data_IF_548173729679
#
_entry.id   IF_548173729679
#
_cell.length_a   1.000
_cell.length_b   1.000
_cell.length_c   1.000
_cell.angle_alpha   90.00
_cell.angle_beta   90.00
_cell.angle_gamma   90.00
#
_symmetry.space_group_name_H-M   'P 1'
#
loop_
_entity.id
_entity.type
_entity.pdbx_description
1 polymer ?
#
# COMPACT_ATOMS: atom_id res chain seq x y z
N UNK A 1 -4.10 24.71 10.40
CA UNK A 1 -5.53 26.12 10.70
C UNK A 1 -6.52 25.55 9.77
N UNK A 2 -6.24 25.42 8.45
CA UNK A 2 -7.37 25.44 7.03
C UNK A 2 -8.08 24.35 7.50
N UNK A 3 -7.67 23.22 7.66
CA UNK A 3 -8.48 21.72 7.62
C UNK A 3 -9.13 21.67 9.15
N UNK A 4 -8.87 22.61 10.50
CA UNK A 4 -9.41 22.77 11.65
C UNK A 4 -10.95 23.75 11.03
N UNK A 5 -10.46 24.64 10.13
CA UNK A 5 -11.91 25.43 10.36
C UNK A 5 -12.51 24.45 9.01
N UNK A 6 -12.07 23.96 8.44
CA UNK A 6 -13.19 22.97 7.53
C UNK A 6 -13.40 21.90 8.04
N UNK A 7 -12.89 21.24 9.22
CA UNK A 7 -13.41 20.36 10.17
C UNK A 7 -14.77 20.95 11.25
N UNK A 8 -14.71 22.29 11.29
CA UNK A 8 -15.57 22.90 12.44
C UNK A 8 -14.66 23.17 13.90
N UNK A 9 -13.26 22.56 14.26
CA UNK A 9 -12.65 23.13 15.06
C UNK A 9 -12.06 24.03 15.54
N UNK A 10 -13.36 24.91 15.73
CA UNK A 10 -12.71 26.20 15.87
C UNK A 10 -11.88 26.76 17.05
N UNK A 11 -11.45 26.07 17.68
CA UNK A 11 -10.65 26.24 19.01
C UNK A 11 -9.00 25.49 18.71
N UNK A 12 -9.06 24.78 17.85
CA UNK A 12 -7.28 24.88 17.06
C UNK A 12 -7.34 25.67 16.31
N UNK A 13 -8.36 25.76 15.07
CA UNK A 13 -7.92 27.01 14.65
C UNK A 13 -8.00 28.35 15.30
N UNK A 14 -8.55 28.96 16.42
CA UNK A 14 -8.42 30.38 17.38
C UNK A 14 -6.89 29.75 17.60
N UNK A 15 -6.10 28.66 18.30
CA UNK A 15 -5.34 28.77 18.31
C UNK A 15 -3.65 28.59 17.78
N UNK A 16 -4.29 27.92 16.50
CA UNK A 16 -2.84 28.44 15.26
C UNK A 16 -2.77 29.96 15.05
N UNK A 17 -3.87 30.42 15.02
CA UNK A 17 -4.18 32.17 14.69
C UNK A 17 -3.47 33.01 15.50
N UNK A 18 -3.29 32.49 16.99
CA UNK A 18 -3.00 33.33 17.92
C UNK A 18 -1.55 33.16 18.26
N UNK A 19 -0.96 31.86 17.85
CA UNK A 19 -0.07 31.09 18.30
C UNK A 19 1.47 32.19 17.39
N UNK A 20 0.81 32.48 16.51
CA UNK A 20 2.24 33.62 15.82
C UNK A 20 2.97 32.97 15.22
N UNK A 21 2.98 31.05 14.30
CA UNK A 21 3.50 30.18 13.79
C UNK A 21 3.14 30.26 12.28
N UNK A 22 1.98 31.02 11.60
CA UNK A 22 1.76 30.81 10.35
C UNK A 22 2.09 31.82 9.40
N UNK A 23 2.79 31.62 8.39
CA UNK A 23 3.66 31.92 7.19
C UNK A 23 2.41 33.17 7.08
N UNK A 24 3.30 34.26 6.60
CA UNK A 24 2.39 35.84 6.13
C UNK A 24 1.59 35.09 4.86
N UNK A 25 1.75 34.43 4.21
CA UNK A 25 1.24 33.94 3.10
C UNK A 25 0.04 33.57 3.41
N UNK A 26 -0.72 33.27 4.74
CA UNK A 26 -2.07 32.63 4.50
C UNK A 26 -3.00 34.13 5.37
N UNK A 27 -2.54 35.49 5.39
CA UNK A 27 -3.10 36.07 5.98
C UNK A 27 -3.14 37.24 4.34
N UNK A 28 -4.53 37.83 4.51
CA UNK A 28 -5.07 39.29 3.09
C UNK A 28 -3.52 40.32 3.57
N UNK A 29 -3.28 40.82 2.66
CA UNK A 29 -1.83 41.92 2.74
C UNK A 29 -2.33 42.96 3.50
N UNK A 30 -3.38 43.10 3.63
CA UNK A 30 -4.08 44.25 4.40
C UNK A 30 -3.97 43.91 5.80
N UNK A 31 -4.28 42.90 6.67
CA UNK A 31 -3.87 42.32 7.77
C UNK A 31 -2.71 42.20 8.83
N UNK A 32 -2.44 43.62 9.44
CA UNK A 32 -1.49 43.63 10.28
C UNK A 32 -1.72 42.92 11.61
N UNK A 33 -2.68 42.78 11.84
CA UNK A 33 -2.85 42.52 13.45
C UNK A 33 -4.36 41.50 13.69
N UNK A 34 -3.77 39.96 13.78
CA UNK A 34 -4.97 39.32 14.04
C UNK A 34 -5.84 39.11 15.09
N UNK A 35 -5.00 39.51 16.19
CA UNK A 35 -5.72 39.92 17.62
C UNK A 35 -6.54 41.45 17.55
N UNK A 36 -6.36 42.32 17.13
CA UNK A 36 -6.81 43.16 16.36
C UNK A 36 -8.20 42.76 16.05
N UNK A 37 -8.05 42.74 14.60
CA UNK A 37 -9.18 41.53 13.43
C UNK A 37 -10.46 41.08 14.46
N UNK A 38 -9.71 40.05 15.13
CA UNK A 38 -10.44 39.52 16.37
C UNK A 38 -11.27 40.06 17.60
N UNK A 39 -10.87 41.19 17.01
CA UNK A 39 -11.39 41.61 18.50
C UNK A 39 -12.93 42.10 18.58
N UNK A 40 -13.61 41.41 19.83
CA UNK A 40 -15.02 41.18 20.18
C UNK A 40 -15.70 40.03 18.89
N UNK A 41 -14.74 39.24 18.75
CA UNK A 41 -15.06 38.07 17.85
C UNK A 41 -15.00 36.66 18.62
N UNK A 42 -15.63 36.19 19.28
CA UNK A 42 -15.30 34.93 20.14
C UNK A 42 -16.29 33.32 19.31
N UNK A 43 -15.27 32.64 18.96
CA UNK A 43 -15.49 31.17 18.87
C UNK A 43 -16.40 30.67 19.59
N UNK A 44 -16.14 30.64 20.81
CA UNK A 44 -17.12 30.01 21.89
C UNK A 44 -18.79 30.67 22.15
N UNK A 45 -18.88 31.94 21.96
CA UNK A 45 -20.13 32.29 21.80
C UNK A 45 -20.85 32.64 20.65
N UNK A 46 -19.97 33.03 19.39
CA UNK A 46 -20.49 33.45 17.85
C UNK A 46 -19.65 32.48 17.19
N UNK A 47 -19.87 31.06 17.26
CA UNK A 47 -18.82 30.51 16.09
C UNK A 47 -19.00 30.74 14.72
N UNK A 48 -20.34 30.83 14.39
CA UNK A 48 -20.56 31.22 12.77
C UNK A 48 -19.99 32.40 12.44
N UNK A 49 -19.97 33.63 13.12
CA UNK A 49 -20.10 34.68 12.91
C UNK A 49 -18.28 34.52 12.85
N UNK A 50 -17.71 34.04 13.92
CA UNK A 50 -16.14 33.70 13.96
C UNK A 50 -15.61 33.06 12.74
N UNK A 51 -16.20 32.17 12.55
CA UNK A 51 -15.37 31.65 11.26
C UNK A 51 -15.82 32.19 9.58
N UNK A 52 -17.03 32.96 9.61
CA UNK A 52 -17.13 33.81 8.97
C UNK A 52 -15.94 35.14 8.75
N UNK A 53 -16.05 35.50 9.83
CA UNK A 53 -14.99 36.44 9.77
C UNK A 53 -13.49 35.86 9.58
N UNK A 54 -13.11 35.06 9.72
CA UNK A 54 -11.96 34.30 9.49
C UNK A 54 -11.49 34.34 7.97
N UNK A 55 -12.59 33.55 7.80
CA UNK A 55 -13.09 33.34 6.06
C UNK A 55 -12.81 34.31 5.19
N UNK A 56 -13.66 35.61 5.90
CA UNK A 56 -14.17 36.74 4.87
C UNK A 56 -12.51 37.86 4.83
N UNK A 57 -12.15 38.49 6.06
CA UNK A 57 -11.69 39.37 6.07
C UNK A 57 -9.86 38.80 6.83
N UNK A 58 -9.57 37.61 7.36
CA UNK A 58 -8.42 37.33 7.79
C UNK A 58 -7.38 36.14 7.16
N UNK A 59 -7.75 35.32 5.93
CA UNK A 59 -7.24 34.54 5.29
C UNK A 59 -7.05 35.28 3.41
N UNK A 60 -6.25 34.80 2.70
CA UNK A 60 -6.24 35.19 1.72
C UNK A 60 -6.85 34.36 1.03
N UNK A 61 -7.27 35.07 -0.11
CA UNK A 61 -7.95 34.22 -1.35
C UNK A 61 -7.50 32.75 -1.83
N UNK A 62 -5.95 32.89 -2.16
CA UNK A 62 -5.76 31.59 -2.40
C UNK A 62 -5.90 30.14 -1.38
N UNK A 63 -6.27 30.97 -0.04
CA UNK A 63 -6.42 29.73 0.66
C UNK A 63 -7.62 29.22 0.99
N UNK A 64 -8.32 30.37 0.63
CA UNK A 64 -10.17 30.13 0.89
C UNK A 64 -10.38 29.56 -0.54
N UNK A 65 -9.73 29.42 -1.30
CA UNK A 65 -10.07 28.35 -2.66
C UNK A 65 -9.86 26.99 -2.57
N UNK A 66 -8.50 26.81 -2.15
CA UNK A 66 -8.12 25.52 -1.71
C UNK A 66 -9.23 25.14 -0.43
N UNK A 67 -9.26 25.55 0.36
CA UNK A 67 -10.62 25.57 1.44
C UNK A 67 -11.91 25.20 0.95
N UNK A 68 -12.16 25.76 -0.07
CA UNK A 68 -13.80 25.56 -0.75
C UNK A 68 -13.41 24.33 -1.41
N UNK A 69 -12.59 23.88 -2.15
CA UNK A 69 -12.27 22.44 -3.11
C UNK A 69 -12.20 21.69 -1.45
N UNK A 70 -11.17 21.56 -0.46
CA UNK A 70 -11.52 20.90 -0.01
C UNK A 70 -13.11 20.29 0.80
N UNK A 71 -13.48 21.51 1.48
CA UNK A 71 -14.69 21.47 1.86
C UNK A 71 -16.17 20.74 1.03
N UNK A 72 -15.51 20.47 -0.16
CA UNK A 72 -16.44 19.90 -0.76
C UNK A 72 -15.96 18.48 -0.86
N UNK A 73 -15.65 18.00 0.14
CA UNK A 73 -15.15 16.35 0.57
C UNK A 73 -16.05 16.00 1.85
N UNK A 74 -16.60 17.66 2.66
CA UNK A 74 -17.77 17.44 3.89
C UNK A 74 -18.88 17.66 3.60
N UNK A 75 -19.87 17.49 4.17
CA UNK A 75 -20.95 17.68 4.04
C UNK A 75 -21.45 19.42 5.04
N UNK A 76 -20.45 20.21 4.72
CA UNK A 76 -20.84 21.47 5.34
C UNK A 76 -21.36 22.56 3.95
N UNK A 77 -22.34 22.43 3.40
CA UNK A 77 -22.52 23.54 2.10
C UNK A 77 -22.63 24.83 2.56
N UNK A 78 -22.53 25.35 3.63
CA UNK A 78 -22.96 26.61 4.10
C UNK A 78 -21.37 27.54 4.44
N UNK A 79 -20.01 26.65 4.71
CA UNK A 79 -19.00 26.49 4.28
C UNK A 79 -18.19 26.72 2.85
N UNK A 80 -19.09 25.92 1.94
CA UNK A 80 -18.51 25.98 0.72
C UNK A 80 -18.92 27.22 -0.07
N UNK A 81 -20.53 27.58 0.37
CA UNK A 81 -20.87 29.15 -0.29
C UNK A 81 -20.16 30.46 0.42
N UNK A 82 -19.61 29.73 1.78
CA UNK A 82 -19.44 31.59 2.65
C UNK A 82 -17.99 31.37 1.73
N UNK A 83 -16.67 30.35 1.50
CA UNK A 83 -15.67 30.14 0.96
C UNK A 83 -15.84 31.13 -0.49
N UNK A 84 -16.68 30.97 -1.48
CA UNK A 84 -16.85 31.16 -2.71
C UNK A 84 -17.53 32.32 -2.68
N UNK A 85 -17.95 33.27 -1.45
CA UNK A 85 -18.18 34.17 -1.71
C UNK A 85 -17.38 35.43 -0.90
N UNK A 86 -16.58 34.89 -0.12
CA UNK A 86 -15.35 35.32 0.27
C UNK A 86 -14.22 35.56 -1.00
N UNK A 87 -14.21 33.98 -1.76
CA UNK A 87 -13.58 34.94 -2.92
C UNK A 87 -13.87 35.83 -4.27
N UNK A 88 -15.09 36.12 -4.31
CA UNK A 88 -15.54 36.81 -5.07
C UNK A 88 -15.65 38.15 -4.74
N UNK A 89 -15.33 38.84 -3.18
CA UNK A 89 -15.43 40.07 -2.68
C UNK A 89 -13.76 40.55 -2.39
N UNK A 90 -13.08 40.49 -3.33
CA UNK A 90 -11.85 40.83 -3.43
C UNK A 90 -11.64 42.31 -4.32
N UNK A 91 -10.55 42.96 -3.39
CA UNK A 91 -11.18 44.57 -3.93
C UNK A 91 -10.21 44.60 -5.54
N UNK A 92 -9.70 43.60 -5.87
CA UNK A 92 -9.73 44.04 -7.42
C UNK A 92 -10.30 43.99 -8.44
N UNK A 93 -11.32 44.95 -9.24
CA UNK A 93 -11.75 44.96 -10.44
C UNK A 93 -11.86 44.37 -11.58
N UNK A 94 -10.67 43.41 -11.31
CA UNK A 94 -10.82 42.17 -12.43
C UNK A 94 -11.06 40.96 -11.85
N UNK A 95 -12.36 40.59 -12.09
CA UNK A 95 -13.18 39.72 -11.30
C UNK A 95 -12.25 38.64 -11.25
N UNK A 96 -12.19 38.57 -9.51
CA UNK A 96 -11.34 36.89 -9.81
C UNK A 96 -12.27 35.50 -10.00
N UNK A 97 -12.16 35.41 -11.41
CA UNK A 97 -13.25 34.21 -11.36
C UNK A 97 -11.81 32.85 -10.39
N UNK A 98 -13.00 32.53 -9.61
CA UNK A 98 -12.12 31.03 -9.10
C UNK A 98 -11.64 30.63 -10.11
N UNK A 99 -10.56 30.35 -9.95
CA UNK A 99 -9.50 29.52 -11.01
C UNK A 99 -10.06 28.05 -11.94
N UNK A 100 -10.27 28.11 -12.62
CA UNK A 100 -10.84 27.28 -13.63
C UNK A 100 -10.61 25.99 -13.25
N UNK A 101 -9.20 25.49 -12.74
CA UNK A 101 -8.84 24.60 -12.10
C UNK A 101 -9.45 24.05 -10.56
N UNK A 102 -10.31 25.22 -9.88
CA UNK A 102 -10.75 24.63 -8.50
C UNK A 102 -12.30 23.48 -9.09
N UNK A 103 -12.72 24.21 -9.93
CA UNK A 103 -13.92 23.72 -10.24
C UNK A 103 -14.23 22.23 -10.98
N UNK A 104 -13.00 21.96 -11.64
CA UNK A 104 -13.03 20.21 -11.47
C UNK A 104 -12.72 19.50 -10.18
N UNK A 105 -12.15 19.64 -9.23
CA UNK A 105 -12.11 19.62 -8.40
C UNK A 105 -12.62 19.47 -7.33
N UNK A 106 -14.03 20.47 -7.06
CA UNK A 106 -14.89 20.57 -6.56
C UNK A 106 -15.92 19.66 -6.75
N UNK A 107 -16.15 19.41 -7.92
CA UNK A 107 -17.03 18.53 -8.04
C UNK A 107 -16.21 16.67 -8.10
N UNK A 108 -14.71 16.24 -8.13
CA UNK A 108 -14.01 15.38 -8.18
C UNK A 108 -14.23 14.94 -6.43
N UNK A 109 -13.94 15.98 -5.81
CA UNK A 109 -14.25 16.05 -3.94
C UNK A 109 -15.59 15.59 -3.56
N UNK A 110 -16.68 16.31 -3.91
CA UNK A 110 -18.41 16.18 -3.97
C UNK A 110 -18.73 14.62 -4.10
N UNK A 111 -18.39 13.98 -5.61
CA UNK A 111 -18.73 12.74 -5.77
C UNK A 111 -17.56 11.76 -5.65
N UNK A 112 -16.24 12.01 -4.79
CA UNK A 112 -15.64 10.96 -3.75
C UNK A 112 -16.30 10.66 -2.41
N UNK A 113 -17.16 12.21 -1.79
CA UNK A 113 -17.75 12.03 -0.46
C UNK A 113 -19.35 11.78 -0.58
N UNK A 114 -20.00 12.31 -1.89
CA UNK A 114 -21.03 10.94 -2.13
C UNK A 114 -22.04 12.27 -2.23
N UNK A 115 -22.13 13.97 -1.99
CA UNK A 115 -22.68 15.20 -1.49
C UNK A 115 -23.02 15.41 -2.74
N UNK A 116 -24.57 14.89 -3.17
CA UNK A 116 -25.30 15.28 -4.09
C UNK A 116 -25.99 16.79 -3.89
N UNK A 117 -26.42 17.35 -2.69
CA UNK A 117 -26.92 18.55 -2.38
C UNK A 117 -25.12 19.74 -2.92
N UNK A 118 -24.70 19.54 -2.56
CA UNK A 118 -23.19 20.33 -2.82
C UNK A 118 -22.67 20.05 -4.81
N UNK A 119 -23.11 18.99 -5.05
CA UNK A 119 -23.54 19.30 -6.63
C UNK A 119 -23.86 20.06 -6.94
N UNK A 120 -25.53 19.93 -6.95
CA UNK A 120 -26.17 20.72 -7.25
C UNK A 120 -25.77 22.64 -7.17
N UNK A 121 -25.24 22.51 -5.89
CA UNK A 121 -24.77 24.13 -5.74
C UNK A 121 -24.03 23.99 -6.68
N UNK A 122 -23.11 23.21 -7.19
CA UNK A 122 -21.80 23.80 -8.13
C UNK A 122 -22.47 23.80 -9.08
N UNK A 123 -23.27 22.75 -9.74
CA UNK A 123 -23.74 23.07 -10.91
C UNK A 123 -24.74 24.56 -11.03
N UNK A 124 -25.53 24.71 -10.14
CA UNK A 124 -26.34 26.07 -10.40
C UNK A 124 -25.53 27.73 -10.66
N UNK A 125 -24.25 27.47 -9.81
CA UNK A 125 -23.14 28.31 -9.65
C UNK A 125 -21.94 28.47 -10.98
N UNK A 126 -21.61 27.44 -11.52
CA UNK A 126 -20.34 26.67 -12.87
C UNK A 126 -20.23 26.17 -13.78
N UNK A 127 -22.48 25.66 -13.91
CA UNK A 127 -22.67 24.61 -14.97
C UNK A 127 -21.78 23.40 -15.14
N UNK A 128 -22.24 22.93 -15.70
CA UNK A 128 -21.50 21.50 -16.01
C UNK A 128 -19.87 21.34 -16.05
N UNK A 129 -19.41 20.47 -15.15
CA UNK A 129 -17.96 20.56 -15.20
C UNK A 129 -17.09 19.64 -16.74
N UNK A 130 -15.99 20.43 -17.61
CA UNK A 130 -15.38 19.92 -18.33
C UNK A 130 -15.60 18.48 -18.47
N UNK A 131 -15.39 17.61 -19.29
CA UNK A 131 -15.49 16.03 -19.34
C UNK A 131 -14.22 15.33 -19.50
N UNK A 132 -13.15 15.77 -19.67
CA UNK A 132 -12.10 15.40 -19.46
C UNK A 132 -11.15 16.54 -18.37
N UNK A 133 -10.84 15.87 -17.32
CA UNK A 133 -9.72 16.18 -16.39
C UNK A 133 -8.96 15.18 -16.07
N UNK A 134 -7.83 14.78 -16.54
CA UNK A 134 -6.55 13.65 -17.03
C UNK A 134 -5.51 13.15 -16.01
N UNK A 135 -5.31 14.46 -15.23
CA UNK A 135 -4.11 14.62 -14.45
C UNK A 135 -4.52 15.58 -13.01
N UNK A 136 -4.76 14.64 -11.84
CA UNK A 136 -4.93 15.56 -10.63
C UNK A 136 -3.50 16.12 -9.95
N UNK A 137 -2.64 15.53 -10.32
CA UNK A 137 -1.14 15.83 -9.98
C UNK A 137 -1.01 17.20 -10.44
N UNK A 138 -0.84 17.21 -12.00
CA UNK A 138 -0.54 18.59 -12.85
C UNK A 138 -1.79 19.70 -12.12
N UNK A 139 -2.54 19.50 -11.50
CA UNK A 139 -3.52 20.56 -11.21
C UNK A 139 -3.54 20.82 -9.45
N UNK A 140 -2.96 19.70 -9.12
CA UNK A 140 -2.07 19.83 -7.49
C UNK A 140 -0.88 20.76 -7.42
N UNK A 141 -0.05 20.44 -8.37
CA UNK A 141 0.73 21.58 -8.91
C UNK A 141 0.59 23.18 -9.10
N UNK A 142 -0.44 23.35 -9.29
CA UNK A 142 -0.76 24.76 -9.72
C UNK A 142 -1.51 25.80 -9.03
N UNK A 143 -1.47 25.05 -7.79
CA UNK A 143 -1.72 25.57 -6.57
C UNK A 143 -0.94 26.06 -5.64
N UNK A 144 -1.32 27.61 -4.73
CA UNK A 144 0.43 28.17 -4.28
C UNK A 144 0.58 27.29 -3.01
N UNK A 145 -1.00 26.45 -2.26
CA UNK A 145 -0.51 26.22 -0.85
C UNK A 145 -0.45 24.20 -0.92
N UNK A 146 0.00 23.90 0.37
CA UNK A 146 0.07 22.82 0.10
C UNK A 146 -0.81 21.93 0.40
N UNK A 147 -2.56 22.96 1.00
CA UNK A 147 -3.46 21.64 1.31
C UNK A 147 -4.36 20.90 0.36
N UNK A 148 -4.36 20.85 -0.88
CA UNK A 148 -4.96 19.93 -1.51
C UNK A 148 -4.04 18.90 -2.23
N UNK A 149 -2.51 19.28 -2.83
CA UNK A 149 -1.59 18.10 -2.58
C UNK A 149 -1.20 17.27 -1.47
N UNK A 150 -1.14 18.03 0.32
CA UNK A 150 -1.20 16.84 1.19
C UNK A 150 -2.91 16.62 1.41
N UNK A 151 -3.80 16.69 0.94
CA UNK A 151 -5.31 15.72 0.64
C UNK A 151 -4.99 14.26 -0.18
N UNK A 152 -4.37 14.78 -1.18
CA UNK A 152 -4.02 14.07 -2.10
C UNK A 152 -3.41 12.59 -1.82
N UNK A 153 -2.16 13.37 -0.93
CA UNK A 153 -1.40 12.49 -0.44
C UNK A 153 -1.49 11.90 0.94
N UNK A 154 -2.52 12.51 1.14
CA UNK A 154 -3.10 10.91 2.27
C UNK A 154 -4.26 10.00 1.71
N UNK A 155 -4.05 10.02 0.38
CA UNK A 155 -5.04 9.18 -0.49
C UNK A 155 -4.60 7.96 -0.64
N UNK A 156 -4.72 6.58 -0.80
CA UNK A 156 -4.23 5.29 -1.01
C UNK A 156 -3.40 5.56 -2.72
N UNK A 157 -2.46 4.40 -3.13
CA UNK A 157 -1.68 4.58 -3.77
C UNK A 157 -2.65 4.45 -5.15
N UNK A 158 -3.56 3.52 -5.20
CA UNK A 158 -4.33 3.59 -6.35
C UNK A 158 -5.47 3.89 -6.16
N UNK A 159 -5.83 5.15 -5.78
CA UNK A 159 -6.61 6.18 -5.78
C UNK A 159 -6.28 7.74 -6.37
N UNK A 160 -4.91 7.15 -6.12
CA UNK A 160 -4.01 8.75 -6.90
C UNK A 160 -4.43 8.68 -8.44
N UNK A 161 -4.60 7.41 -8.92
CA UNK A 161 -5.04 7.29 -10.36
C UNK A 161 -6.36 7.81 -10.83
N UNK A 162 -7.56 8.03 -9.48
CA UNK A 162 -8.51 8.09 -9.75
C UNK A 162 -8.80 9.60 -10.39
N UNK A 163 -8.60 9.88 -11.22
CA UNK A 163 -8.63 11.31 -12.07
C UNK A 163 -10.11 11.96 -12.52
N UNK A 164 -10.95 10.84 -12.47
CA UNK A 164 -12.60 11.28 -13.00
C UNK A 164 -13.50 11.24 -11.67
N UNK A 165 -14.08 11.85 -11.52
CA UNK A 165 -15.61 11.85 -11.04
C UNK A 165 -16.01 10.41 -10.92
N UNK A 166 -16.38 10.05 -11.59
CA UNK A 166 -17.35 9.11 -11.82
C UNK A 166 -16.55 7.40 -11.59
N UNK A 167 -15.19 7.69 -11.39
CA UNK A 167 -14.48 6.34 -10.57
C UNK A 167 -14.30 6.53 -9.15
N UNK A 168 -14.12 7.65 -8.80
CA UNK A 168 -14.35 7.57 -7.32
C UNK A 168 -15.42 7.54 -6.45
N UNK A 169 -16.61 7.91 -7.42
CA UNK A 169 -17.72 7.26 -6.83
C UNK A 169 -18.11 6.22 -7.04
N UNK A 170 -17.69 5.75 -7.80
CA UNK A 170 -17.71 4.41 -8.23
C UNK A 170 -16.87 3.40 -6.81
N UNK A 171 -15.83 3.38 -6.74
CA UNK A 171 -14.74 3.22 -5.48
C UNK A 171 -15.86 3.36 -4.17
N UNK A 172 -16.20 4.38 -3.70
CA UNK A 172 -16.68 4.39 -2.72
C UNK A 172 -18.37 4.23 -3.10
N UNK A 173 -18.52 3.16 -3.92
CA UNK A 173 -20.39 3.16 -4.07
C UNK A 173 -21.48 3.77 -3.81
N UNK A 174 -20.86 5.32 -4.21
CA UNK A 174 -21.64 6.53 -4.45
C UNK A 174 -22.61 6.21 -5.78
N UNK A 175 -23.86 5.17 -5.73
CA UNK A 175 -24.45 5.13 -7.01
C UNK A 175 -25.09 6.53 -7.20
N UNK A 176 -25.94 6.64 -6.27
CA UNK A 176 -26.95 7.53 -6.15
C UNK A 176 -26.19 9.31 -6.94
N UNK A 177 -24.42 9.87 -6.83
CA UNK A 177 -24.04 10.44 -7.53
C UNK A 177 -23.75 10.01 -8.94
N UNK A 178 -23.57 8.95 -9.19
CA UNK A 178 -23.64 8.05 -10.67
C UNK A 178 -24.95 8.51 -11.41
N UNK A 179 -25.92 8.44 -10.30
CA UNK A 179 -27.13 8.53 -11.24
C UNK A 179 -27.81 10.01 -11.42
N UNK A 180 -26.82 10.61 -10.30
CA UNK A 180 -26.94 12.60 -10.44
C UNK A 180 -25.78 12.68 -11.87
N UNK A 181 -25.11 12.06 -11.87
CA UNK A 181 -24.36 12.41 -13.33
C UNK A 181 -24.74 12.30 -14.44
N UNK A 182 -25.33 10.93 -14.54
CA UNK A 182 -25.95 10.52 -15.68
C UNK A 182 -27.36 10.95 -15.91
N UNK A 183 -28.05 11.64 -14.91
CA UNK A 183 -29.50 12.66 -14.80
C UNK A 183 -29.10 13.91 -15.65
N UNK A 184 -27.71 14.08 -15.21
CA UNK A 184 -27.52 15.49 -15.77
C UNK A 184 -26.43 15.93 -17.24
N UNK A 185 -25.19 15.03 -17.03
CA UNK A 185 -24.50 14.77 -18.39
C UNK A 185 -25.14 14.21 -19.63
N UNK A 186 -25.79 13.05 -19.32
CA UNK A 186 -25.92 12.23 -20.24
C UNK A 186 -24.88 10.90 -19.87
N UNK A 187 -25.64 10.35 -20.92
CA UNK A 187 -24.87 8.96 -21.13
C UNK A 187 -23.26 8.76 -21.83
N UNK A 188 -23.28 9.70 -23.36
CA UNK A 188 -22.70 10.07 -23.84
C UNK A 188 -21.22 10.50 -23.47
N UNK A 189 -21.36 11.96 -22.45
CA UNK A 189 -20.54 12.12 -21.90
C UNK A 189 -20.13 11.95 -19.88
N UNK A 190 -20.59 10.91 -19.52
CA UNK A 190 -20.10 9.94 -18.78
C UNK A 190 -19.23 9.57 -18.53
N UNK A 191 -17.89 9.80 -18.88
CA UNK A 191 -16.67 8.94 -19.05
C UNK A 191 -16.42 8.69 -18.03
N UNK A 192 -15.89 7.36 -18.07
CA UNK A 192 -15.27 6.65 -16.67
C UNK A 192 -13.83 6.05 -17.29
N UNK A 193 -13.20 5.28 -16.21
CA UNK A 193 -11.87 4.41 -16.65
C UNK A 193 -12.08 2.66 -16.14
N UNK A 194 -11.24 1.88 -16.44
CA UNK A 194 -11.38 0.33 -15.73
C UNK A 194 -11.65 0.84 -14.29
N UNK A 195 -10.74 1.72 -13.62
CA UNK A 195 -10.76 1.82 -12.59
C UNK A 195 -12.09 1.49 -11.73
N UNK A 196 -13.53 2.38 -12.31
CA UNK A 196 -14.53 2.14 -11.54
C UNK A 196 -14.92 0.99 -11.42
N UNK A 197 -14.54 -0.14 -12.40
CA UNK A 197 -15.49 -0.96 -12.37
C UNK A 197 -14.33 -2.28 -11.60
N UNK A 198 -13.30 -1.70 -11.58
CA UNK A 198 -11.96 -2.46 -11.08
C UNK A 198 -11.98 -2.47 -9.27
N UNK A 199 -12.26 -1.07 -8.88
CA UNK A 199 -12.39 -0.78 -7.61
C UNK A 199 -13.73 -1.05 -6.89
N UNK A 200 -14.87 -1.18 -7.68
CA UNK A 200 -15.99 -1.47 -7.67
C UNK A 200 -16.16 -2.67 -6.99
N UNK A 201 -15.36 -3.99 -8.11
CA UNK A 201 -15.44 -5.45 -7.91
C UNK A 201 -14.49 -5.55 -6.39
N UNK A 202 -12.97 -4.99 -6.86
CA UNK A 202 -11.92 -5.23 -5.20
C UNK A 202 -12.95 -5.03 -3.80
N UNK A 203 -13.88 -4.01 -3.76
CA UNK A 203 -14.44 -3.39 -2.62
C UNK A 203 -15.89 -4.12 -2.48
N UNK A 204 -16.41 -4.91 -3.55
CA UNK A 204 -17.60 -5.86 -3.22
C UNK A 204 -18.68 -4.64 -3.34
N UNK A 205 -18.97 -3.74 -4.53
CA UNK A 205 -20.04 -2.82 -4.40
C UNK A 205 -20.81 -3.31 -5.81
N UNK A 206 -21.85 -4.02 -5.76
CA UNK A 206 -22.54 -4.79 -6.77
C UNK A 206 -23.14 -3.61 -7.36
N UNK A 207 -23.72 -3.06 -6.47
CA UNK A 207 -24.81 -2.09 -7.20
C UNK A 207 -24.36 -0.59 -7.68
N UNK A 208 -22.83 -0.70 -7.85
CA UNK A 208 -22.16 0.00 -9.08
C UNK A 208 -21.92 -0.69 -10.25
N UNK A 209 -21.27 -1.85 -9.49
CA UNK A 209 -21.26 -2.73 -10.98
C UNK A 209 -22.43 -3.39 -12.00
N UNK A 210 -23.33 -3.27 -11.33
CA UNK A 210 -24.52 -2.96 -11.91
C UNK A 210 -25.09 -1.73 -12.76
N UNK A 211 -24.76 -1.24 -12.24
CA UNK A 211 -24.78 0.47 -12.83
C UNK A 211 -24.47 0.62 -14.07
N UNK A 212 -22.96 0.33 -13.83
CA UNK A 212 -22.08 0.46 -15.15
C UNK A 212 -22.09 -0.61 -16.42
N UNK A 213 -22.96 -1.84 -16.08
CA UNK A 213 -23.43 -2.78 -16.60
C UNK A 213 -24.46 -2.39 -17.24
N UNK A 214 -25.41 -2.43 -16.56
CA UNK A 214 -26.95 -1.47 -16.91
C UNK A 214 -26.89 0.01 -18.04
N UNK A 215 -25.90 0.57 -17.67
CA UNK A 215 -25.63 1.85 -19.11
C UNK A 215 -24.38 1.54 -19.90
N UNK A 216 -23.93 0.15 -19.92
CA UNK A 216 -24.09 -0.20 -21.28
C UNK A 216 -24.88 -0.89 -22.50
N UNK A 217 -25.33 -1.59 -21.41
CA UNK A 217 -26.76 -2.75 -22.38
C UNK A 217 -27.59 -1.68 -22.79
N UNK A 218 -28.25 -0.54 -21.85
CA UNK A 218 -29.13 -0.10 -22.12
C UNK A 218 -28.96 1.57 -23.28
N UNK A 219 -27.80 1.82 -23.11
CA UNK A 219 -27.16 2.78 -24.06
C UNK A 219 -25.93 2.75 -25.09
N UNK A 220 -24.91 1.58 -24.92
CA UNK A 220 -24.35 0.56 -25.74
C UNK A 220 -22.85 1.29 -25.57
N UNK A 221 -23.14 2.31 -24.08
CA UNK A 221 -21.63 2.79 -24.05
C UNK A 221 -20.62 1.56 -23.65
N UNK A 222 -19.24 1.98 -23.99
CA UNK A 222 -18.35 0.62 -24.03
C UNK A 222 -18.12 0.36 -21.78
N UNK A 223 -18.38 -0.80 -21.95
CA UNK A 223 -18.58 -1.64 -20.58
C UNK A 223 -16.76 -1.65 -20.61
N UNK A 224 -15.95 -0.66 -19.10
CA UNK A 224 -14.67 -0.75 -19.39
C UNK A 224 -14.19 -1.34 -17.92
N UNK A 225 -13.58 -2.22 -18.03
CA UNK A 225 -12.64 -2.89 -16.81
C UNK A 225 -11.80 -3.65 -17.07
N UNK A 226 -10.65 -3.95 -16.54
CA UNK A 226 -9.39 -4.77 -16.64
C UNK A 226 -9.31 -6.45 -16.25
N UNK A 227 -8.33 -7.23 -16.61
CA UNK A 227 -8.47 -8.75 -16.44
C UNK A 227 -7.91 -8.19 -15.12
N UNK A 228 -7.65 -7.43 -14.42
CA UNK A 228 -7.31 -7.69 -12.76
C UNK A 228 -8.89 -7.78 -12.15
N UNK A 229 -9.45 -7.09 -12.59
CA UNK A 229 -11.03 -7.05 -11.46
C UNK A 229 -11.03 -8.47 -11.16
N UNK A 230 -11.31 -9.73 -11.50
CA UNK A 230 -12.20 -10.77 -11.08
C UNK A 230 -10.63 -11.35 -9.77
N UNK A 231 -9.44 -11.21 -10.26
CA UNK A 231 -8.06 -11.50 -9.91
C UNK A 231 -8.65 -10.70 -8.24
N UNK A 232 -8.80 -10.03 -7.87
CA UNK A 232 -8.89 -9.27 -6.63
C UNK A 232 -10.36 -9.70 -5.86
N UNK A 233 -11.30 -9.52 -6.41
CA UNK A 233 -12.23 -10.41 -5.85
C UNK A 233 -12.54 -11.72 -5.54
N UNK A 234 -11.22 -12.83 -6.15
CA UNK A 234 -10.86 -14.11 -5.54
C UNK A 234 -10.02 -13.81 -4.48
N UNK A 235 -9.22 -13.34 -4.79
CA UNK A 235 -8.54 -12.60 -3.77
C UNK A 235 -9.02 -12.35 -1.97
N UNK A 236 -9.89 -11.42 -2.21
CA UNK A 236 -10.79 -10.69 -1.68
C UNK A 236 -11.73 -11.07 -0.94
N UNK A 237 -12.01 -12.61 -1.32
CA UNK A 237 -13.48 -13.40 -1.15
C UNK A 237 -14.57 -12.83 -1.55
N UNK A 238 -14.72 -11.80 -2.82
CA UNK A 238 -16.05 -10.99 -2.71
C UNK A 238 -16.88 -11.95 -3.34
N UNK A 239 -17.76 -13.37 -3.07
CA UNK A 239 -18.57 -14.39 -3.44
C UNK A 239 -19.53 -13.75 -4.85
N UNK A 240 -20.01 -12.56 -4.15
CA UNK A 240 -21.53 -11.81 -4.62
C UNK A 240 -20.87 -10.99 -5.73
N UNK A 241 -20.32 -10.84 -5.89
CA UNK A 241 -19.26 -10.28 -6.65
C UNK A 241 -18.92 -11.50 -7.83
N UNK A 242 -18.06 -12.59 -7.75
CA UNK A 242 -17.70 -13.64 -8.37
C UNK A 242 -19.49 -14.40 -9.16
N UNK A 243 -20.55 -14.47 -8.51
CA UNK A 243 -21.67 -14.94 -8.67
C UNK A 243 -22.31 -14.07 -9.44
N UNK A 244 -22.34 -12.72 -9.26
CA UNK A 244 -22.58 -11.84 -10.15
C UNK A 244 -21.99 -11.81 -11.98
N UNK A 245 -21.06 -11.98 -11.76
CA UNK A 245 -20.04 -12.37 -13.02
C UNK A 245 -20.28 -13.35 -14.19
N UNK A 246 -20.75 -14.60 -13.09
CA UNK A 246 -20.83 -15.83 -13.53
C UNK A 246 -22.27 -15.40 -14.13
N UNK A 247 -23.33 -15.38 -13.34
CA UNK A 247 -24.31 -15.16 -14.47
C UNK A 247 -24.51 -13.92 -15.51
N UNK A 248 -23.97 -12.68 -14.91
CA UNK A 248 -24.18 -11.74 -16.21
C UNK A 248 -23.25 -12.13 -17.24
N UNK A 249 -22.36 -12.62 -17.25
CA UNK A 249 -20.56 -12.33 -18.05
C UNK A 249 -20.19 -13.54 -18.18
N UNK A 250 -20.82 -14.78 -18.22
CA UNK A 250 -20.40 -16.09 -18.19
C UNK A 250 -19.05 -16.34 -19.43
N UNK A 251 -19.29 -15.61 -20.61
CA UNK A 251 -18.15 -15.92 -21.17
C UNK A 251 -16.76 -15.06 -20.89
N UNK A 252 -16.95 -14.11 -20.39
CA UNK A 252 -15.76 -13.54 -19.33
C UNK A 252 -15.20 -14.22 -18.38
N UNK A 253 -16.47 -14.85 -17.43
CA UNK A 253 -16.17 -15.86 -16.58
C UNK A 253 -15.34 -16.59 -16.72
N UNK A 254 -15.30 -17.23 -18.23
CA UNK A 254 -14.71 -18.12 -18.01
C UNK A 254 -12.97 -18.39 -18.40
N UNK A 255 -12.94 -17.18 -18.73
CA UNK A 255 -11.75 -16.76 -19.55
C UNK A 255 -10.31 -16.39 -17.97
N UNK A 256 -11.56 -15.63 -17.18
CA UNK A 256 -11.04 -15.22 -15.63
C UNK A 256 -11.01 -15.86 -14.56
N UNK A 257 -11.99 -17.05 -15.02
CA UNK A 257 -11.91 -18.39 -13.69
C UNK A 257 -10.31 -18.97 -13.04
N UNK A 258 -9.56 -18.94 -13.84
CA UNK A 258 -8.44 -19.33 -13.73
C UNK A 258 -7.51 -18.53 -12.86
N UNK A 259 -7.27 -17.46 -13.73
CA UNK A 259 -6.99 -16.02 -12.43
C UNK A 259 -7.38 -15.97 -11.13
N UNK A 260 -8.48 -15.71 -11.07
CA UNK A 260 -9.61 -15.67 -9.74
C UNK A 260 -9.03 -16.75 -8.90
N UNK A 261 -9.00 -18.03 -9.34
CA UNK A 261 -8.89 -19.16 -8.25
C UNK A 261 -7.82 -19.27 -8.11
N UNK A 262 -6.49 -18.74 -8.92
CA UNK A 262 -5.13 -18.87 -8.50
C UNK A 262 -4.55 -17.66 -7.53
N UNK A 263 -5.87 -16.29 -7.46
CA UNK A 263 -5.32 -15.75 -6.51
C UNK A 263 -6.13 -15.90 -5.21
N UNK A 264 -6.82 -16.53 -5.00
CA UNK A 264 -7.66 -16.87 -3.91
C UNK A 264 -7.05 -18.22 -3.04
N UNK A 265 -6.25 -19.21 -4.05
CA UNK A 265 -4.94 -20.38 -3.75
C UNK A 265 -4.13 -19.33 -2.76
N UNK A 266 -3.40 -18.72 -3.54
CA UNK A 266 -2.44 -17.68 -3.64
C UNK A 266 -2.46 -16.63 -1.83
N UNK A 267 -3.73 -16.52 -1.49
CA UNK A 267 -3.92 -16.01 0.01
C UNK A 267 -4.85 -16.93 1.01
N UNK A 268 -5.05 -18.44 0.29
CA UNK A 268 -6.07 -19.32 1.08
C UNK A 268 -7.27 -18.79 1.50
N UNK A 269 -7.92 -18.35 0.63
CA UNK A 269 -9.29 -17.83 0.39
C UNK A 269 -10.72 -19.33 0.31
N UNK A 270 -10.25 -20.07 1.04
CA UNK A 270 -11.12 -21.80 1.16
C UNK A 270 -12.53 -21.06 0.77
N UNK A 271 -13.34 -20.42 1.10
CA UNK A 271 -14.41 -20.09 0.68
C UNK A 271 -14.33 -19.49 -0.40
N UNK A 272 -13.82 -19.17 -1.72
CA UNK A 272 -14.09 -18.93 -2.87
C UNK A 272 -13.68 -20.55 -3.39
N UNK A 273 -12.58 -21.10 -3.07
CA UNK A 273 -11.94 -22.37 -3.47
C UNK A 273 -13.46 -23.47 -3.18
N UNK A 274 -13.91 -23.68 -2.42
CA UNK A 274 -15.70 -23.80 -2.17
C UNK A 274 -16.44 -23.82 -2.94
N UNK A 275 -16.56 -22.46 -3.39
CA UNK A 275 -17.36 -21.53 -4.43
C UNK A 275 -16.94 -22.10 -5.89
N UNK A 276 -16.02 -22.00 -6.54
CA UNK A 276 -15.57 -22.58 -7.51
C UNK A 276 -15.59 -24.02 -7.40
N UNK A 277 -15.62 -25.03 -6.37
CA UNK A 277 -15.94 -26.42 -6.45
C UNK A 277 -17.07 -26.28 -6.85
N UNK A 278 -18.25 -26.12 -5.88
CA UNK A 278 -19.54 -25.78 -6.65
C UNK A 278 -20.04 -25.46 -8.21
N UNK A 279 -19.18 -24.46 -8.74
CA UNK A 279 -19.31 -24.43 -9.98
C UNK A 279 -18.75 -25.28 -10.91
N UNK A 280 -18.02 -26.45 -10.45
CA UNK A 280 -17.45 -26.90 -11.49
C UNK A 280 -18.34 -27.74 -12.41
N UNK A 281 -19.26 -27.32 -13.03
CA UNK A 281 -19.72 -27.20 -15.06
C UNK A 281 -18.65 -27.15 -15.30
N UNK A 282 -17.50 -26.06 -14.83
CA UNK A 282 -16.58 -25.59 -16.21
C UNK A 282 -15.31 -26.16 -15.94
N UNK A 283 -15.17 -27.65 -16.23
CA UNK A 283 -13.97 -28.10 -16.72
C UNK A 283 -12.65 -28.17 -15.89
N UNK A 284 -13.17 -28.13 -14.57
CA UNK A 284 -11.97 -27.73 -13.43
C UNK A 284 -11.58 -29.68 -12.77
N UNK A 285 -11.29 -29.98 -12.99
CA UNK A 285 -10.73 -31.10 -12.45
C UNK A 285 -9.47 -31.44 -10.92
N UNK A 286 -9.60 -32.20 -10.31
CA UNK A 286 -8.37 -32.11 -9.34
C UNK A 286 -6.99 -31.91 -9.99
N UNK A 287 -6.78 -32.81 -10.88
CA UNK A 287 -5.48 -32.89 -11.90
C UNK A 287 -5.20 -31.08 -12.79
N UNK A 288 -6.13 -30.97 -12.76
CA UNK A 288 -5.90 -28.96 -13.72
C UNK A 288 -5.52 -28.33 -12.49
N UNK A 289 -6.19 -28.61 -11.68
CA UNK A 289 -5.83 -27.13 -10.36
C UNK A 289 -4.85 -27.90 -9.93
N UNK A 290 -4.04 -28.72 -9.53
CA UNK A 290 -2.63 -29.31 -9.08
C UNK A 290 -1.13 -28.53 -9.32
N UNK A 291 -1.02 -27.85 -10.58
CA UNK A 291 -0.06 -26.55 -10.77
C UNK A 291 -0.21 -25.28 -10.12
N UNK A 292 -1.22 -25.14 -10.34
CA UNK A 292 -1.83 -24.09 -9.39
C UNK A 292 -1.79 -23.85 -7.99
N UNK A 293 -1.89 -25.11 -7.15
CA UNK A 293 -1.92 -25.38 -5.60
C UNK A 293 -0.82 -25.48 -5.08
N UNK A 294 -0.20 -26.57 -6.32
CA UNK A 294 1.03 -27.07 -5.75
C UNK A 294 2.47 -25.36 -6.02
N UNK A 295 1.59 -23.85 -6.23
CA UNK A 295 2.38 -22.94 -6.11
C UNK A 295 2.17 -21.80 -5.55
N UNK A 296 0.62 -21.78 -4.49
CA UNK A 296 0.19 -20.81 -3.81
C UNK A 296 0.71 -20.63 -2.65
N UNK A 297 1.66 -21.22 -1.82
CA UNK A 297 2.25 -20.95 -0.84
C UNK A 297 1.06 -21.03 0.37
N UNK A 298 -0.01 -21.34 0.35
CA UNK A 298 -0.54 -21.45 1.65
C UNK A 298 -1.33 -22.77 1.94
N UNK A 299 -1.02 -22.91 2.95
CA UNK A 299 -1.74 -24.33 3.78
C UNK A 299 -2.69 -24.69 3.79
N UNK A 300 -4.05 -23.35 3.70
CA UNK A 300 -5.33 -23.83 3.86
C UNK A 300 -5.81 -24.32 2.56
N UNK A 301 -5.28 -23.35 1.27
CA UNK A 301 -5.47 -24.13 0.12
C UNK A 301 -5.11 -25.76 -0.18
N UNK A 302 -3.82 -26.27 0.38
CA UNK A 302 -3.32 -27.25 0.21
C UNK A 302 -4.14 -28.37 0.77
N UNK A 303 -4.40 -27.80 2.60
CA UNK A 303 -5.00 -28.70 3.24
C UNK A 303 -6.82 -28.58 2.03
N UNK A 304 -7.63 -27.68 1.62
CA UNK A 304 -8.46 -28.15 1.05
C UNK A 304 -8.17 -28.76 -0.19
N UNK A 305 -7.08 -28.67 -0.68
CA UNK A 305 -7.17 -29.74 -1.99
C UNK A 305 -6.55 -31.26 -1.33
N UNK A 306 -6.38 -31.52 -0.71
CA UNK A 306 -6.09 -32.73 0.25
C UNK A 306 -7.13 -33.83 0.74
N UNK A 307 -8.19 -32.78 1.10
CA UNK A 307 -9.52 -33.04 1.53
C UNK A 307 -10.11 -33.47 0.68
N UNK A 308 -10.00 -33.36 -0.43
CA UNK A 308 -10.74 -33.80 -1.62
C UNK A 308 -10.07 -34.47 -2.44
N UNK A 309 -8.78 -35.34 -1.91
CA UNK A 309 -8.33 -36.51 -2.59
C UNK A 309 -7.58 -35.77 -3.82
N UNK A 310 -6.83 -34.79 -3.39
CA UNK A 310 -6.03 -34.37 -4.49
C UNK A 310 -4.64 -34.82 -4.01
N UNK A 311 -3.81 -34.82 -4.93
CA UNK A 311 -2.08 -35.14 -4.51
C UNK A 311 -1.12 -34.00 -5.04
N UNK A 312 -0.22 -34.00 -4.09
CA UNK A 312 0.83 -33.21 -4.26
C UNK A 312 2.37 -33.66 -4.47
N UNK A 313 3.34 -34.08 -4.76
CA UNK A 313 4.68 -34.69 -4.90
C UNK A 313 5.84 -34.52 -4.66
N UNK A 314 5.81 -32.82 -4.23
CA UNK A 314 7.02 -32.61 -3.49
C UNK A 314 6.84 -31.04 -2.76
N UNK A 315 6.18 -31.17 -1.33
CA UNK A 315 5.56 -29.72 -1.05
C UNK A 315 6.63 -29.29 -0.26
N UNK A 316 7.51 -29.70 0.05
CA UNK A 316 8.95 -28.72 0.82
C UNK A 316 9.59 -27.69 -0.18
N UNK A 317 9.63 -28.10 -2.04
CA UNK A 317 9.63 -26.65 -2.63
C UNK A 317 9.05 -25.92 -2.50
N UNK A 318 7.55 -26.08 -1.91
CA UNK A 318 7.15 -24.55 -1.45
C UNK A 318 7.34 -24.07 -0.45
N UNK A 319 7.38 -24.95 0.75
CA UNK A 319 7.95 -24.62 1.70
C UNK A 319 8.87 -23.57 2.03
N UNK A 320 10.17 -23.58 1.12
CA UNK A 320 10.92 -23.07 1.48
C UNK A 320 10.87 -21.66 0.75
N UNK A 321 9.76 -21.59 -0.40
CA UNK A 321 9.84 -20.56 -0.95
C UNK A 321 8.60 -19.84 -0.67
N UNK A 322 7.80 -20.17 0.29
CA UNK A 322 7.07 -19.54 0.57
C UNK A 322 6.76 -18.68 2.17
N UNK A 323 7.44 -17.63 2.31
CA UNK A 323 8.26 -16.73 3.41
C UNK A 323 6.72 -16.11 3.25
N UNK A 324 6.02 -15.50 3.89
CA UNK A 324 5.92 -15.91 5.55
C UNK A 324 5.17 -17.43 6.00
N UNK A 325 4.64 -18.09 5.19
CA UNK A 325 4.07 -19.03 5.50
C UNK A 325 4.75 -20.30 5.61
N UNK A 326 5.95 -20.49 5.24
CA UNK A 326 6.60 -21.52 5.51
C UNK A 326 6.53 -22.82 6.49
N UNK A 327 6.46 -22.16 7.97
CA UNK A 327 6.09 -22.50 8.49
C UNK A 327 5.07 -23.52 8.60
N UNK A 328 3.44 -22.34 8.53
CA UNK A 328 2.23 -23.28 8.24
C UNK A 328 2.23 -25.00 7.78
N UNK A 329 3.10 -24.53 6.32
CA UNK A 329 3.31 -25.14 5.26
C UNK A 329 3.81 -26.56 6.01
N UNK A 330 4.74 -26.50 6.51
CA UNK A 330 5.85 -27.48 7.18
C UNK A 330 5.57 -28.30 8.07
N UNK A 331 4.57 -27.66 9.07
CA UNK A 331 3.59 -28.12 10.41
C UNK A 331 2.06 -29.08 9.65
N UNK A 332 1.79 -28.68 8.26
CA UNK A 332 0.59 -29.33 7.51
C UNK A 332 1.33 -30.06 7.13
N UNK A 333 1.83 -30.40 6.33
CA UNK A 333 2.85 -31.45 5.72
C UNK A 333 3.21 -32.67 6.65
N UNK A 334 4.02 -32.53 7.85
CA UNK A 334 3.34 -33.01 8.77
C UNK A 334 2.50 -33.69 9.32
N UNK A 335 2.04 -32.79 9.48
CA UNK A 335 0.41 -33.80 10.17
C UNK A 335 -0.18 -34.47 9.41
N UNK A 336 -0.23 -34.37 7.90
CA UNK A 336 -1.14 -35.10 6.90
C UNK A 336 -0.08 -36.09 6.20
N UNK A 337 1.36 -36.36 6.80
CA UNK A 337 2.07 -37.34 6.98
C UNK A 337 2.41 -37.55 5.40
N UNK A 338 2.52 -36.53 4.84
CA UNK A 338 3.19 -36.07 3.65
C UNK A 338 4.73 -36.65 2.99
N UNK A 339 5.05 -36.83 2.38
CA UNK A 339 6.56 -37.27 1.90
C UNK A 339 7.11 -35.71 1.45
N UNK A 340 7.97 -35.45 2.36
CA UNK A 340 9.16 -34.70 2.37
C UNK A 340 10.07 -34.99 2.62
N UNK A 341 10.49 -34.56 1.23
CA UNK A 341 12.13 -34.46 1.09
C UNK A 341 13.11 -33.84 1.49
N UNK A 342 14.28 -33.85 2.50
CA UNK A 342 15.45 -32.95 2.77
C UNK A 342 15.15 -31.87 1.80
N UNK A 343 15.42 -30.64 2.45
CA UNK A 343 15.73 -29.34 1.56
C UNK A 343 17.29 -29.34 1.48
N UNK A 344 17.56 -28.67 0.39
CA UNK A 344 18.73 -27.99 -0.45
C UNK A 344 19.32 -27.55 -0.12
N UNK A 345 20.95 -27.04 -0.05
CA UNK A 345 21.72 -26.25 0.35
C UNK A 345 21.11 -24.86 0.27
N UNK A 346 20.89 -24.57 -1.11
CA UNK A 346 20.29 -23.28 -1.19
C UNK A 346 19.08 -23.10 -0.61
N UNK A 347 18.28 -23.50 -0.54
CA UNK A 347 17.10 -23.78 0.74
C UNK A 347 17.28 -23.40 2.08
N UNK A 348 18.07 -24.00 2.60
CA UNK A 348 18.89 -23.88 4.29
C UNK A 348 19.48 -22.81 4.15
N UNK A 349 20.43 -22.31 3.03
CA UNK A 349 20.20 -20.34 3.17
C UNK A 349 19.61 -19.41 2.96
N UNK A 350 18.09 -19.85 2.65
CA UNK A 350 17.26 -18.71 2.66
C UNK A 350 16.65 -18.51 3.71
N UNK A 351 16.17 -20.21 4.24
CA UNK A 351 15.86 -20.08 6.05
C UNK A 351 16.81 -19.25 6.99
N UNK A 352 18.02 -19.91 6.84
CA UNK A 352 19.27 -18.76 7.54
C UNK A 352 19.44 -17.69 7.45
N UNK A 353 19.34 -17.17 6.11
CA UNK A 353 19.23 -15.45 6.00
C UNK A 353 18.19 -14.98 6.60
N UNK A 354 17.21 -15.56 6.35
CA UNK A 354 15.60 -14.91 7.37
C UNK A 354 15.94 -15.02 8.67
N UNK A 355 16.88 -15.79 9.45
CA UNK A 355 16.72 -15.95 11.05
C UNK A 355 15.71 -16.85 11.47
N UNK A 356 15.28 -17.80 10.19
CA UNK A 356 14.01 -18.62 10.94
C UNK A 356 14.37 -19.91 11.74
N UNK A 357 14.72 -19.36 12.86
CA UNK A 357 14.93 -19.96 14.43
C UNK A 357 14.19 -21.65 14.39
N UNK A 358 13.06 -21.33 14.45
CA UNK A 358 11.44 -22.50 14.73
C UNK A 358 11.48 -23.39 13.94
N UNK A 359 11.59 -22.66 12.75
CA UNK A 359 11.93 -23.70 11.29
C UNK A 359 12.88 -24.27 11.09
N UNK A 360 13.90 -24.24 11.10
CA UNK A 360 15.15 -25.26 11.37
C UNK A 360 15.17 -26.03 12.38
N UNK A 361 14.68 -25.51 14.03
CA UNK A 361 14.45 -26.41 14.81
C UNK A 361 13.51 -27.71 14.47
N UNK A 362 12.69 -27.37 13.22
CA UNK A 362 11.92 -28.61 13.17
C UNK A 362 12.15 -29.16 12.31
N UNK A 363 13.02 -28.49 11.12
CA UNK A 363 13.58 -29.28 9.98
C UNK A 363 14.47 -30.53 10.95
N UNK A 364 15.57 -29.92 11.54
CA UNK A 364 16.44 -31.15 12.31
C UNK A 364 15.42 -31.92 13.18
N UNK A 365 14.29 -31.79 13.95
CA UNK A 365 13.57 -32.48 14.37
C UNK A 365 13.01 -34.29 13.80
N UNK A 366 12.84 -33.60 12.45
CA UNK A 366 12.23 -34.27 11.39
C UNK A 366 13.25 -34.93 10.30
N UNK A 367 14.68 -34.79 10.60
CA UNK A 367 15.30 -34.96 9.42
C UNK A 367 15.25 -34.61 7.98
N UNK A 368 14.48 -33.23 8.03
CA UNK A 368 14.59 -32.37 7.01
C UNK A 368 15.78 -31.83 5.96
N UNK A 369 17.01 -31.89 6.78
CA UNK A 369 18.43 -30.74 6.63
C UNK A 369 18.92 -32.17 5.63
N UNK A 370 19.77 -31.18 4.68
CA UNK A 370 20.98 -32.08 4.47
C UNK A 370 21.95 -32.59 5.32
N UNK A 371 22.49 -33.60 5.00
CA UNK A 371 23.47 -34.71 5.83
C UNK A 371 24.52 -33.31 6.16
N UNK A 372 24.73 -32.48 5.84
CA UNK A 372 25.74 -31.39 6.10
C UNK A 372 25.32 -30.20 5.64
N UNK A 373 25.11 -29.48 6.96
CA UNK A 373 24.85 -27.49 6.30
C UNK A 373 25.66 -26.95 5.81
N UNK A 374 25.99 -25.90 5.28
CA UNK A 374 27.04 -25.25 4.62
C UNK A 374 26.99 -23.48 5.07
N UNK A 375 27.46 -23.28 5.98
CA UNK A 375 27.32 -22.02 6.46
C UNK A 375 27.86 -20.60 6.23
N UNK A 376 28.86 -21.24 4.57
CA UNK A 376 29.43 -20.10 3.89
C UNK A 376 29.00 -18.87 3.78
N UNK A 377 27.59 -19.26 2.95
CA UNK A 377 27.01 -17.88 2.50
C UNK A 377 25.49 -17.36 3.09
N UNK A 378 25.27 -17.90 4.35
CA UNK A 378 24.58 -17.91 5.65
C UNK A 378 25.00 -16.77 6.74
N UNK A 379 25.86 -16.52 7.12
CA UNK A 379 26.38 -15.89 8.24
C UNK A 379 26.37 -14.20 8.49
N UNK A 380 24.90 -14.06 8.60
CA UNK A 380 24.50 -12.00 9.21
C UNK A 380 24.10 -12.18 10.60
N UNK A 381 24.37 -10.96 10.75
CA UNK A 381 23.00 -10.54 11.79
C UNK A 381 22.18 -11.14 11.84
N UNK A 382 21.41 -11.60 11.39
CA UNK A 382 19.56 -11.42 11.28
C UNK A 382 19.36 -13.03 11.14
N UNK A 383 20.55 -14.35 10.73
CA UNK A 383 20.68 -15.34 10.89
C UNK A 383 21.40 -16.02 12.35
N UNK A 384 21.99 -15.37 13.23
CA UNK A 384 22.44 -15.81 14.52
C UNK A 384 21.61 -16.94 15.36
N UNK A 385 20.20 -16.24 15.62
CA UNK A 385 19.12 -17.14 16.06
C UNK A 385 19.10 -18.32 15.51
N UNK A 386 19.07 -18.68 14.33
CA UNK A 386 19.32 -19.88 13.67
C UNK A 386 20.15 -20.80 13.59
N UNK A 387 21.75 -20.22 13.57
CA UNK A 387 22.52 -20.57 13.31
C UNK A 387 23.01 -21.30 14.85
N UNK A 388 22.38 -20.34 16.41
CA UNK A 388 22.85 -21.12 17.56
C UNK A 388 22.08 -22.79 17.69
N UNK A 389 20.44 -22.60 17.13
CA UNK A 389 19.79 -24.05 16.70
C UNK A 389 20.93 -24.52 16.37
N UNK A 390 21.26 -24.49 15.09
CA UNK A 390 22.16 -25.64 14.69
C UNK A 390 23.29 -26.28 14.92
N UNK A 391 24.15 -25.06 16.04
CA UNK A 391 25.55 -25.02 17.01
C UNK A 391 24.58 -26.08 18.03
N UNK A 392 23.98 -25.85 19.09
CA UNK A 392 23.51 -26.12 20.10
C UNK A 392 22.61 -27.12 19.78
N UNK A 393 22.47 -27.52 18.61
CA UNK A 393 21.74 -29.03 18.24
C UNK A 393 23.18 -30.19 17.68
N UNK A 394 23.87 -29.89 18.00
CA UNK A 394 25.19 -30.58 17.26
C UNK A 394 24.92 -31.04 15.95
N UNK A 395 24.30 -30.25 15.27
CA UNK A 395 24.13 -30.73 14.21
C UNK A 395 25.44 -30.42 12.85
N UNK A 396 26.24 -31.34 12.00
CA UNK A 396 26.72 -31.20 11.40
C UNK A 396 26.86 -30.14 10.50
N UNK A 397 27.77 -29.63 10.73
CA UNK A 397 28.04 -28.34 9.67
C UNK A 397 29.67 -28.31 8.93
N UNK A 398 29.54 -27.51 8.23
CA UNK A 398 30.87 -27.20 7.00
C UNK A 398 30.90 -25.73 6.82
N UNK A 399 32.26 -25.08 6.30
CA UNK A 399 32.49 -23.64 6.39
C UNK A 399 33.83 -23.22 6.10
N UNK A 400 33.95 -22.49 5.36
CA UNK A 400 35.74 -22.30 5.04
C UNK A 400 35.66 -20.65 4.94
N UNK A 401 37.32 -20.07 5.52
CA UNK A 401 37.70 -18.29 5.31
C UNK A 401 36.63 -17.91 5.25
N UNK A 402 36.16 -17.89 3.84
CA UNK A 402 34.54 -17.26 3.61
C UNK A 402 33.44 -16.71 4.35
N UNK A 403 34.03 -17.49 5.13
CA UNK A 403 32.63 -17.11 5.70
C UNK A 403 32.38 -16.43 6.80
N UNK A 404 33.94 -16.18 7.10
CA UNK A 404 34.31 -14.92 8.06
C UNK A 404 34.50 -13.75 7.00
N UNK A 405 34.84 -14.02 5.76
CA UNK A 405 35.24 -12.80 4.97
C UNK A 405 33.91 -12.15 4.16
N UNK A 406 33.36 -13.14 4.07
CA UNK A 406 31.52 -12.16 4.01
C UNK A 406 31.15 -11.44 4.49
N UNK A 407 31.36 -11.71 6.09
CA UNK A 407 30.96 -11.06 7.16
C UNK A 407 31.59 -9.27 7.30
N UNK A 408 32.99 -9.40 7.38
CA UNK A 408 33.90 -8.66 6.96
C UNK A 408 33.68 -7.39 5.74
N UNK A 409 33.16 -8.26 4.83
CA UNK A 409 32.57 -7.59 3.10
C UNK A 409 31.35 -6.94 4.16
N UNK A 410 30.51 -7.30 4.60
CA UNK A 410 29.22 -6.91 5.09
C UNK A 410 29.06 -6.00 6.18
N UNK A 411 30.57 -5.60 6.53
CA UNK A 411 30.55 -4.44 8.10
C UNK A 411 29.85 -5.12 9.06
N UNK A 412 29.44 -6.60 9.00
CA UNK A 412 29.11 -7.52 10.12
C UNK A 412 29.44 -7.91 11.47
N UNK A 413 30.07 -6.86 12.30
CA UNK A 413 30.62 -6.48 13.39
C UNK A 413 29.97 -8.36 14.69
N UNK A 414 28.72 -8.06 14.50
CA UNK A 414 27.38 -8.97 15.38
C UNK A 414 27.81 -10.20 14.66
N UNK A 415 27.92 -10.37 13.20
CA UNK A 415 28.18 -11.83 12.88
C UNK A 415 29.65 -12.56 13.44
N UNK A 416 30.71 -11.47 13.34
CA UNK A 416 31.73 -11.90 13.38
C UNK A 416 32.45 -12.33 15.19
N UNK A 417 31.21 -11.49 15.79
CA UNK A 417 31.49 -11.76 17.29
C UNK A 417 30.87 -12.95 17.75
N UNK A 418 29.71 -13.74 17.33
CA UNK A 418 29.16 -14.79 16.87
C UNK A 418 29.92 -16.02 16.68
N UNK A 419 30.61 -15.74 15.58
CA UNK A 419 31.55 -16.71 15.32
C UNK A 419 32.47 -16.91 16.46
N UNK A 420 32.89 -15.50 17.04
CA UNK A 420 33.98 -15.82 17.94
C UNK A 420 33.66 -16.65 19.44
N UNK A 421 32.24 -16.63 19.31
CA UNK A 421 31.15 -17.01 20.47
C UNK A 421 30.55 -18.68 20.38
N UNK A 422 30.88 -19.06 18.84
CA UNK A 422 30.05 -20.13 18.49
C UNK A 422 30.66 -21.03 18.86
N UNK A 423 31.86 -21.36 19.31
CA UNK A 423 32.68 -22.28 19.79
C UNK A 423 32.95 -23.51 18.97
N UNK A 424 33.14 -23.09 17.79
CA UNK A 424 33.06 -23.78 16.37
C UNK A 424 34.66 -23.54 16.12
N UNK A 425 35.53 -23.79 15.14
CA UNK A 425 36.71 -23.53 14.99
C UNK A 425 37.13 -22.39 14.24
N UNK A 426 37.60 -21.80 14.77
CA UNK A 426 37.62 -20.35 13.62
C UNK A 426 38.72 -20.71 12.66
N UNK A 427 38.46 -20.27 11.40
CA UNK A 427 39.30 -20.45 10.48
C UNK A 427 39.40 -19.08 9.95
N UNK A 428 39.80 -18.38 9.92
CA UNK A 428 40.16 -16.70 9.83
C UNK A 428 40.39 -16.86 8.21
N UNK A 429 39.98 -15.67 7.04
CA UNK A 429 40.65 -15.55 6.20
C UNK A 429 42.45 -15.28 6.19
N UNK A 430 42.91 -15.25 5.16
CA UNK A 430 44.31 -14.96 5.03
C UNK A 430 44.76 -13.27 5.15
N UNK A 431 45.01 -13.14 6.55
CA UNK A 431 45.94 -11.07 6.76
C UNK A 431 46.16 -10.25 5.61
N UNK A 432 46.45 -11.21 4.49
CA UNK A 432 46.37 -9.94 3.51
C UNK A 432 45.28 -9.71 2.62
N UNK A 433 44.12 -11.04 2.50
CA UNK A 433 42.77 -10.71 1.98
C UNK A 433 41.92 -10.38 3.20
N UNK A 434 41.75 -9.67 4.69
CA UNK A 434 41.49 -9.13 5.27
C UNK A 434 41.95 -7.31 5.22
N UNK A 435 43.29 -7.22 5.06
CA UNK A 435 43.79 -5.76 5.36
C UNK A 435 43.15 -5.95 3.85
N UNK A 436 43.43 -5.91 2.30
CA UNK A 436 43.18 -5.27 1.23
C UNK A 436 41.44 -5.18 1.00
N UNK A 437 40.48 -6.13 1.96
CA UNK A 437 39.19 -6.05 2.13
C UNK A 437 38.65 -4.83 2.97
N UNK A 438 39.58 -4.54 3.45
CA UNK A 438 39.68 -3.02 4.43
C UNK A 438 40.30 -2.15 3.83
N UNK A 439 41.52 -2.09 2.96
CA UNK A 439 41.23 -0.97 2.17
C UNK A 439 40.65 -0.45 1.38
N UNK A 440 39.49 -1.62 0.36
CA UNK A 440 39.18 -1.21 0.00
C UNK A 440 37.67 -0.52 0.48
N UNK A 441 37.57 -0.99 1.30
CA UNK A 441 36.32 -0.44 2.18
C UNK A 441 36.82 1.05 2.88
N UNK A 442 37.67 1.33 2.99
CA UNK A 442 38.17 2.60 3.33
C UNK A 442 38.08 3.55 2.18
N UNK A 443 38.59 2.89 0.95
CA UNK A 443 38.50 4.20 -0.24
C UNK A 443 37.41 4.48 -1.19
N UNK A 444 36.36 3.21 -0.64
CA UNK A 444 35.34 3.43 -0.70
C UNK A 444 34.20 4.41 -0.11
N UNK A 445 34.34 4.56 1.37
CA UNK A 445 34.10 5.82 2.14
C UNK A 445 34.77 7.34 2.11
N UNK A 446 36.02 7.36 1.48
CA UNK A 446 36.51 8.46 0.61
C UNK A 446 35.76 9.14 -0.71
N UNK A 447 34.81 8.71 -0.96
CA UNK A 447 33.76 8.75 -2.54
C UNK A 447 32.23 9.15 -1.94
N UNK A 448 32.12 9.95 -1.56
CA UNK A 448 30.94 10.58 -1.26
C UNK A 448 29.89 10.19 -0.41
N UNK A 449 29.86 11.05 0.95
CA UNK A 449 28.38 11.21 1.56
C UNK A 449 29.07 11.52 2.67
N UNK A 450 27.90 13.07 2.85
CA UNK A 450 27.68 14.34 4.51
C UNK A 450 27.17 13.42 5.32
N UNK A 451 26.96 12.26 5.46
CA UNK A 451 25.98 11.64 6.51
C UNK A 451 27.21 10.24 6.68
N UNK A 452 27.91 10.51 8.09
CA UNK A 452 28.86 9.34 8.50
C UNK A 452 28.30 8.09 8.79
N UNK A 453 28.93 7.14 8.08
CA UNK A 453 28.57 5.99 8.27
C UNK A 453 30.08 5.78 9.27
N UNK A 454 29.47 4.91 10.36
CA UNK A 454 31.03 4.51 11.14
C UNK A 454 31.42 3.20 11.13
N UNK A 455 30.58 2.63 10.14
CA UNK A 455 30.60 0.77 10.01
C UNK A 455 32.00 0.12 9.59
N UNK A 456 33.05 1.10 8.23
CA UNK A 456 34.06 0.61 8.01
C UNK A 456 35.13 0.64 8.71
N UNK A 457 34.95 2.01 9.56
CA UNK A 457 35.52 2.10 10.88
C UNK A 457 35.40 1.05 12.32
N UNK A 458 34.41 0.35 12.65
CA UNK A 458 34.05 -0.35 13.44
C UNK A 458 34.89 -2.28 13.05
N UNK A 459 34.00 -2.29 12.22
CA UNK A 459 34.77 -3.47 11.74
C UNK A 459 36.53 -3.95 11.05
N UNK A 460 37.01 -2.49 11.25
CA UNK A 460 38.65 -2.91 11.03
C UNK A 460 38.68 -2.25 12.76
N UNK A 461 38.43 -1.88 13.69
CA UNK A 461 38.72 -1.48 14.80
C UNK A 461 38.40 -3.35 15.52
N UNK A 462 37.82 -3.81 15.24
CA UNK A 462 37.19 -5.38 15.45
C UNK A 462 38.43 -6.09 15.18
N UNK A 463 39.17 -6.31 14.00
CA UNK A 463 39.71 -7.11 13.69
C UNK A 463 41.17 -6.61 14.36
N UNK A 464 41.70 -5.61 14.98
CA UNK A 464 42.41 -5.23 15.24
C UNK A 464 42.23 -5.57 16.61
N UNK A 465 41.37 -5.69 17.51
CA UNK A 465 41.14 -6.03 18.87
C UNK A 465 41.16 -7.82 18.63
N UNK A 466 40.71 -8.81 17.90
CA UNK A 466 40.61 -9.48 17.67
C UNK A 466 41.47 -11.11 17.20
N UNK A 467 42.70 -10.24 16.37
CA UNK A 467 43.62 -10.54 15.42
C UNK A 467 44.70 -12.12 16.73
N UNK A 468 44.93 -11.47 17.11
CA UNK A 468 45.08 -12.77 18.56
C UNK A 468 44.75 -13.97 18.77
N UNK A 469 43.56 -13.66 18.85
CA UNK A 469 42.16 -14.75 18.97
C UNK A 469 42.53 -15.79 17.79
N UNK A 470 42.29 -15.23 16.86
CA UNK A 470 42.52 -16.17 15.57
C UNK A 470 43.80 -16.63 15.18
N UNK A 471 45.12 -16.57 15.54
CA UNK A 471 46.44 -16.85 14.57
C UNK A 471 46.76 -18.06 15.78
N UNK A 472 46.29 -18.37 17.05
CA UNK A 472 46.70 -19.39 17.89
C UNK A 472 45.34 -20.49 17.04
#
# INVERSE_FOLDING_TARGET
MAAALIRGDLAVADWWLKSGRLSSIVFKKSVVDVSAELAGVDFKTQPHRYREHVICRILDSSIVQEMAIAACATDDLDLIRLCYRASASGDDHHGSNIDANAIPLSYLFASAAGHVPILDDLLARHGYPPAQFNNLSSLASSFAVELVPCILRTLPANWRNLTRAADMASAMNHVHVLEWWLTHVGPDQLHYSSLAVDMANRHGHLDVIHFWHRLAMDHGCEWRYSPETLVEAGRLARLDVLDWWINKCPVYMTFQFQPAFAAACNVGQVKVLDWCAAQMSLQWTMERIKPIVAKCGHWDTIKWYLDRGGTIADPVSLVARAWPQAMHLLLGCLAYNLSVRPLTQDEVGDVLWRGQSLFLALCIRHNLLPVVVDLDAAVTECAIAALDVLVASKYPVRYTPQAMQSATWSEDCVALDWWVGSGLKLKPPAKETVEEILQDLQAFDGAEDEGGRDGPQEVVEWWKRHWYLLTE
#
